data_IF_938797248461
#
_entry.id   IF_938797248461
#
_cell.length_a   1.000
_cell.length_b   1.000
_cell.length_c   1.000
_cell.angle_alpha   90.00
_cell.angle_beta   90.00
_cell.angle_gamma   90.00
#
_symmetry.space_group_name_H-M   'P 1'
#
loop_
_entity.id
_entity.type
_entity.pdbx_description
1 polymer ?
#
# COMPACT_ATOMS: atom_id res chain seq x y z
N UNK A 1 4.38 4.91 -9.76
CA UNK A 1 3.44 3.14 -9.88
C UNK A 1 4.55 2.55 -8.72
N UNK A 2 3.67 1.51 -8.60
CA UNK A 2 4.45 0.31 -7.68
C UNK A 2 4.31 -1.20 -8.30
N UNK A 3 5.05 -2.20 -7.73
CA UNK A 3 4.57 -4.27 -7.91
C UNK A 3 4.59 -4.33 -6.70
N UNK A 4 4.50 -5.74 -6.69
CA UNK A 4 4.80 -6.43 -5.57
C UNK A 4 6.12 -7.12 -5.21
N UNK A 5 6.93 -6.83 -4.43
CA UNK A 5 6.54 -6.67 -2.98
C UNK A 5 6.34 -5.31 -2.67
N UNK A 6 5.05 -4.64 -2.24
CA UNK A 6 5.79 -2.79 -1.08
C UNK A 6 6.12 -3.04 0.11
N UNK A 7 7.13 -2.24 0.28
CA UNK A 7 7.50 -1.84 1.68
C UNK A 7 6.90 -0.48 2.66
N UNK A 8 5.99 -1.09 3.56
CA UNK A 8 5.37 0.48 4.12
C UNK A 8 6.18 0.93 5.04
N UNK A 9 6.78 2.55 5.45
CA UNK A 9 7.85 2.87 5.76
C UNK A 9 7.27 2.37 7.46
N UNK A 10 7.79 1.80 8.25
CA UNK A 10 7.81 1.84 10.07
C UNK A 10 8.75 2.50 10.54
N UNK A 11 8.40 3.33 11.76
CA UNK A 11 9.01 4.15 12.16
C UNK A 11 9.62 3.57 13.76
N UNK A 12 11.04 4.62 13.81
CA UNK A 12 11.14 4.41 15.38
C UNK A 12 11.31 5.33 16.40
N UNK A 13 11.04 5.00 17.59
CA UNK A 13 10.67 5.95 18.80
C UNK A 13 11.62 5.87 19.42
N UNK A 14 12.91 6.52 19.95
CA UNK A 14 13.64 6.00 20.83
C UNK A 14 13.87 6.87 22.31
N UNK A 15 12.36 8.31 22.15
CA UNK A 15 12.71 8.57 23.44
C UNK A 15 11.93 8.01 24.69
N UNK A 16 12.39 8.59 25.43
CA UNK A 16 11.63 7.99 26.87
C UNK A 16 10.59 8.30 27.31
N UNK A 17 9.24 9.15 26.70
CA UNK A 17 8.29 9.37 26.71
C UNK A 17 6.97 7.71 26.39
N UNK A 18 7.13 6.88 27.67
CA UNK A 18 5.77 5.34 27.30
C UNK A 18 4.81 5.91 26.53
N UNK A 19 4.14 6.82 26.25
CA UNK A 19 2.54 6.79 25.40
C UNK A 19 3.16 7.67 24.24
N UNK A 20 4.47 7.90 23.77
CA UNK A 20 4.90 7.52 22.33
C UNK A 20 5.49 6.68 22.08
N UNK A 21 6.26 6.07 22.97
CA UNK A 21 6.59 4.37 22.32
C UNK A 21 5.42 3.58 21.84
N UNK A 22 4.15 3.90 23.06
CA UNK A 22 2.99 2.91 22.47
C UNK A 22 2.77 3.02 21.23
N UNK A 23 2.47 4.99 21.12
CA UNK A 23 1.51 5.36 19.87
C UNK A 23 2.73 4.64 18.55
N UNK A 24 3.79 4.45 18.71
CA UNK A 24 4.64 4.37 17.85
C UNK A 24 4.75 2.96 17.33
N UNK A 25 4.92 2.06 18.29
CA UNK A 25 4.40 0.51 18.24
C UNK A 25 3.55 0.10 17.65
N UNK A 26 1.83 0.69 17.75
CA UNK A 26 1.11 0.51 17.49
C UNK A 26 0.70 0.95 15.87
N UNK A 27 1.22 2.08 15.46
CA UNK A 27 1.53 2.62 14.61
C UNK A 27 2.17 1.45 13.11
N UNK A 28 3.26 0.88 13.86
CA UNK A 28 4.11 -0.01 13.33
C UNK A 28 3.44 -1.19 13.06
N UNK A 29 2.67 -1.75 13.84
CA UNK A 29 1.68 -3.05 14.16
C UNK A 29 0.64 -2.58 12.72
N UNK A 30 0.04 -1.82 12.89
CA UNK A 30 -1.04 -1.40 11.63
C UNK A 30 -0.10 -1.36 10.27
N UNK A 31 1.10 -0.45 10.09
CA UNK A 31 1.65 -0.81 8.74
C UNK A 31 2.36 -2.11 8.65
N UNK A 32 2.56 -3.13 9.70
CA UNK A 32 2.95 -4.42 9.54
C UNK A 32 1.46 -5.06 8.49
N UNK A 33 -0.01 -5.18 8.82
CA UNK A 33 -0.80 -5.75 8.61
C UNK A 33 -1.42 -4.95 7.50
N UNK A 34 -1.25 -4.13 7.29
CA UNK A 34 -1.75 -2.96 5.87
C UNK A 34 -0.54 -3.57 4.86
N UNK A 35 0.76 -3.50 4.85
CA UNK A 35 1.65 -4.37 4.31
C UNK A 35 1.67 -5.81 3.46
N UNK A 36 1.26 -6.41 4.48
CA UNK A 36 1.05 -7.69 4.19
C UNK A 36 -0.66 -7.90 3.66
N UNK A 37 -1.52 -7.79 4.21
CA UNK A 37 -3.18 -7.25 3.18
C UNK A 37 -2.77 -6.65 1.87
N UNK A 38 -1.65 -6.05 1.83
CA UNK A 38 -1.73 -5.10 0.66
C UNK A 38 -0.78 -5.94 -1.14
N UNK A 39 0.11 -6.74 -0.18
CA UNK A 39 1.17 -7.70 -0.59
C UNK A 39 0.36 -8.74 -1.52
N UNK A 40 -0.83 -8.99 -0.22
CA UNK A 40 -1.50 -10.28 -0.53
C UNK A 40 -2.42 -9.89 -2.07
N UNK A 41 -2.96 -8.57 -2.07
CA UNK A 41 -3.80 -8.10 -2.81
C UNK A 41 -3.02 -7.88 -4.50
N UNK A 42 -1.65 -7.52 -4.03
CA UNK A 42 -1.17 -7.23 -5.38
C UNK A 42 -0.27 -8.48 -6.29
N UNK A 43 -0.16 -9.56 -5.02
CA UNK A 43 0.39 -11.10 -5.77
C UNK A 43 -0.56 -11.74 -6.73
N UNK A 44 -2.24 -11.61 -6.07
CA UNK A 44 -3.14 -12.13 -6.71
C UNK A 44 -3.94 -10.69 -8.06
N UNK A 45 -3.30 -10.12 -8.38
CA UNK A 45 -3.51 -9.27 -8.92
C UNK A 45 -3.73 -9.43 -10.30
N UNK A 46 -4.80 -9.35 -11.31
CA UNK A 46 -5.04 -10.43 -12.99
C UNK A 46 -4.76 -9.01 -13.57
N UNK A 47 -5.30 -7.51 -13.65
CA UNK A 47 -4.81 -6.82 -14.56
C UNK A 47 -3.59 -6.74 -14.36
N UNK A 48 -3.10 -6.11 -15.88
CA UNK A 48 -1.89 -5.72 -15.84
C UNK A 48 -1.27 -4.25 -15.17
N UNK A 49 -2.34 -3.31 -15.31
CA UNK A 49 -2.13 -2.37 -14.41
C UNK A 49 -3.30 -2.15 -13.57
N UNK A 50 -3.68 -1.75 -12.25
CA UNK A 50 -4.43 -1.31 -11.75
C UNK A 50 -4.58 -0.28 -10.28
N UNK A 51 -5.70 0.30 -9.73
CA UNK A 51 -5.74 1.29 -9.12
C UNK A 51 -6.21 0.47 -7.74
N UNK A 52 -5.80 1.17 -6.58
CA UNK A 52 -6.03 1.00 -5.27
C UNK A 52 -5.97 2.05 -4.67
N UNK A 53 -7.31 2.14 -4.06
CA UNK A 53 -8.04 2.85 -3.25
C UNK A 53 -8.17 2.98 -1.55
N UNK A 54 -7.57 4.11 -1.31
CA UNK A 54 -7.25 3.66 0.65
C UNK A 54 -8.56 3.65 0.93
N UNK A 55 -9.61 4.21 0.19
CA UNK A 55 -10.85 3.78 1.10
C UNK A 55 -11.11 2.53 1.05
N UNK A 56 -10.64 1.73 0.37
CA UNK A 56 -11.01 0.11 0.15
C UNK A 56 -10.34 -0.14 1.00
N UNK A 57 -9.21 -0.45 0.66
CA UNK A 57 -8.46 -0.69 2.10
C UNK A 57 -8.63 -0.87 3.35
N UNK A 58 -9.17 0.41 3.51
CA UNK A 58 -9.90 1.20 4.74
C UNK A 58 -10.87 0.26 5.54
N UNK A 59 -11.52 -0.04 4.48
CA UNK A 59 -13.53 -0.76 4.33
C UNK A 59 -12.92 -2.31 4.95
N UNK A 60 -11.83 -2.86 3.88
CA UNK A 60 -11.37 -4.00 4.18
C UNK A 60 -10.67 -4.32 5.01
N UNK A 61 -9.49 -3.53 5.96
CA UNK A 61 -8.95 -4.12 6.81
C UNK A 61 -9.33 -3.48 8.25
N UNK A 62 -10.58 -3.18 8.14
CA UNK A 62 -11.18 -2.02 9.34
C UNK A 62 -10.52 -1.06 10.09
N UNK A 63 -9.01 -0.37 9.13
CA UNK A 63 -8.50 0.38 10.12
C UNK A 63 -9.19 2.18 9.39
N UNK A 64 -9.06 3.16 10.18
CA UNK A 64 -9.72 4.41 9.68
C UNK A 64 -8.90 4.98 8.62
N UNK A 65 -9.64 5.67 7.83
CA UNK A 65 -9.09 5.96 6.27
C UNK A 65 -7.74 6.82 6.32
N UNK A 66 -7.94 7.93 7.81
CA UNK A 66 -6.47 8.76 7.57
C UNK A 66 -5.47 8.10 8.09
N UNK A 67 -5.70 6.76 8.75
CA UNK A 67 -4.49 5.75 9.33
C UNK A 67 -4.00 5.29 7.80
N UNK A 68 -4.82 4.74 7.28
CA UNK A 68 -4.44 3.97 5.86
C UNK A 68 -3.62 5.01 4.81
N UNK A 69 -4.50 6.32 4.85
CA UNK A 69 -3.32 7.28 4.11
C UNK A 69 -2.48 7.81 4.45
N UNK A 70 -2.50 7.89 5.62
CA UNK A 70 -1.14 8.46 6.56
C UNK A 70 -0.38 7.34 6.48
N UNK A 71 -0.21 6.04 6.23
CA UNK A 71 0.79 5.00 5.92
C UNK A 71 0.54 4.74 4.49
N UNK A 72 -0.09 5.10 3.81
CA UNK A 72 0.27 4.62 2.42
C UNK A 72 0.70 5.55 1.75
N UNK A 73 0.48 6.50 2.10
CA UNK A 73 1.42 7.78 1.10
C UNK A 73 2.68 7.04 0.75
N UNK A 74 3.47 6.51 1.72
CA UNK A 74 4.93 6.15 1.57
C UNK A 74 4.91 4.92 0.53
N UNK A 75 3.94 4.53 0.16
CA UNK A 75 4.04 3.62 -1.04
C UNK A 75 4.45 4.53 -2.07
N UNK A 76 3.63 5.13 -3.35
CA UNK A 76 3.70 5.36 -4.23
C UNK A 76 3.62 7.38 -4.54
N UNK A 77 3.15 8.19 -2.99
CA UNK A 77 3.21 9.41 -2.43
C UNK A 77 1.89 9.57 -3.09
N UNK A 78 0.87 9.02 -3.30
CA UNK A 78 -0.97 9.22 -3.29
C UNK A 78 -1.36 9.43 -2.22
N UNK A 79 -2.15 10.10 -2.11
CA UNK A 79 -3.29 10.37 -0.90
C UNK A 79 -4.50 10.35 -0.97
N UNK A 80 -5.02 9.11 -1.80
CA UNK A 80 -6.30 8.72 -2.25
C UNK A 80 -5.69 7.22 -2.27
N UNK A 81 -4.69 6.77 -2.81
CA UNK A 81 -3.99 5.65 -3.22
C UNK A 81 -2.85 4.94 -3.73
N UNK A 82 -2.63 4.34 -4.46
CA UNK A 82 -1.60 3.96 -5.30
C UNK A 82 -1.91 3.14 -6.50
N UNK A 83 -1.34 3.43 -7.95
CA UNK A 83 -1.40 2.59 -8.70
C UNK A 83 -0.61 1.23 -8.88
N UNK A 84 -0.67 0.30 -9.28
CA UNK A 84 0.63 -1.10 -9.01
C UNK A 84 0.47 -1.43 -10.72
N UNK A 85 1.55 -2.27 -11.37
CA UNK A 85 1.41 -2.92 -12.18
C UNK A 85 1.67 -4.41 -11.79
N UNK A 86 1.11 -5.17 -12.67
CA UNK A 86 1.02 -6.49 -11.85
C UNK A 86 2.21 -7.48 -11.72
N UNK A 87 2.48 -8.10 -10.73
CA UNK A 87 3.87 -8.95 -10.39
C UNK A 87 4.35 -9.79 -11.61
N UNK A 88 5.44 -9.87 -11.48
CA UNK A 88 5.88 -11.14 -12.64
C UNK A 88 6.16 -9.95 -14.41
N UNK A 89 5.13 -9.02 -14.44
CA UNK A 89 5.61 -8.02 -15.47
C UNK A 89 6.47 -7.01 -15.25
N UNK A 90 7.49 -6.43 -16.77
CA UNK A 90 8.45 -5.54 -16.48
C UNK A 90 6.73 -4.56 -16.48
N UNK A 91 7.21 -3.20 -16.37
CA UNK A 91 6.86 -1.98 -16.00
C UNK A 91 6.17 -1.68 -17.26
N UNK A 92 6.92 -1.55 -18.34
CA UNK A 92 6.65 -1.73 -20.07
C UNK A 92 5.56 -2.76 -20.84
N UNK A 93 5.82 -3.79 -20.20
CA UNK A 93 4.97 -4.93 -20.90
C UNK A 93 3.34 -4.58 -20.13
N UNK A 94 3.49 -4.18 -18.93
CA UNK A 94 2.35 -3.88 -18.36
C UNK A 94 1.49 -2.88 -18.52
N UNK A 95 2.34 -1.77 -19.10
CA UNK A 95 1.77 -0.64 -19.87
C UNK A 95 1.18 -0.96 -21.31
N UNK A 96 1.97 -1.63 -22.19
CA UNK A 96 1.69 -1.91 -23.45
C UNK A 96 0.30 -2.29 -23.00
N UNK A 97 0.19 -3.53 -22.45
CA UNK A 97 -1.12 -4.58 -22.27
C UNK A 97 -1.98 -4.03 -21.40
N UNK A 98 -1.87 -2.34 -20.46
CA UNK A 98 -3.17 -2.11 -20.68
C UNK A 98 -3.66 -1.28 -21.40
N UNK A 99 -2.62 -0.43 -22.41
CA UNK A 99 -2.86 0.41 -23.75
C UNK A 99 -3.79 -0.48 -24.77
N UNK A 100 -3.66 -2.10 -24.77
CA UNK A 100 -4.03 -2.61 -26.07
C UNK A 100 -5.30 -3.03 -25.74
N UNK A 101 -5.68 -2.78 -24.27
CA UNK A 101 -6.98 -3.14 -23.56
C UNK A 101 -7.97 -2.37 -23.78
N UNK A 102 -8.03 -1.23 -24.29
CA UNK A 102 -9.00 -0.23 -23.89
C UNK A 102 -9.12 0.38 -25.54
N UNK A 103 -8.70 -0.24 -26.17
CA UNK A 103 -9.62 -0.23 -28.06
C UNK A 103 -10.36 -1.35 -28.38
#
# INVERSE_FOLDING_TARGET
MVTYPIHIKRDHYGGRDTKKRQKNADRNRIASELEEYINQRLLKQEASVQVYDFADIARATGYSIDVVSGLGYSIDGGSNGFTAWKHGMTYDAAIAANSASTD
#
